data_IF_923448956804
#
_entry.id   IF_923448956804
#
_cell.length_a   1.000
_cell.length_b   1.000
_cell.length_c   1.000
_cell.angle_alpha   90.00
_cell.angle_beta   90.00
_cell.angle_gamma   90.00
#
_symmetry.space_group_name_H-M   'P 1'
#
loop_
_entity.id
_entity.type
_entity.pdbx_description
1 polymer ?
#
# COMPACT_ATOMS: atom_id res chain seq x y z
N UNK A 1 6.23 -5.64 8.97
CA UNK A 1 6.33 -6.49 8.38
C UNK A 1 7.42 -7.69 8.90
N UNK A 2 6.86 -8.94 9.07
CA UNK A 2 7.74 -9.72 9.71
C UNK A 2 8.18 -11.51 8.45
N UNK A 3 9.45 -11.15 8.09
CA UNK A 3 9.58 -12.42 7.41
C UNK A 3 9.76 -13.84 8.26
N UNK A 4 8.94 -14.37 7.39
CA UNK A 4 9.36 -16.41 7.97
C UNK A 4 9.29 -16.96 6.97
N UNK A 5 9.84 -18.40 7.40
CA UNK A 5 10.11 -19.23 6.54
C UNK A 5 8.88 -20.57 6.44
N UNK A 6 7.78 -20.28 5.57
CA UNK A 6 7.08 -21.61 5.50
C UNK A 6 6.83 -22.29 4.03
N UNK A 7 6.89 -23.41 4.56
CA UNK A 7 6.99 -24.71 3.30
C UNK A 7 8.68 -24.40 2.14
N UNK A 8 9.77 -24.07 3.03
CA UNK A 8 11.22 -23.48 2.49
C UNK A 8 10.73 -22.29 1.05
N UNK A 9 9.80 -21.49 1.29
CA UNK A 9 9.16 -20.12 0.85
C UNK A 9 9.27 -19.00 1.29
N UNK A 10 10.07 -17.69 1.32
CA UNK A 10 10.23 -16.84 2.02
C UNK A 10 8.98 -16.17 1.86
N UNK A 11 8.37 -15.32 3.25
CA UNK A 11 6.71 -14.95 2.66
C UNK A 11 6.98 -13.62 3.52
N UNK A 12 5.86 -12.69 2.91
CA UNK A 12 6.13 -11.38 3.60
C UNK A 12 4.73 -11.59 4.70
N UNK A 13 4.58 -10.96 5.81
CA UNK A 13 3.40 -11.00 6.82
C UNK A 13 2.75 -9.60 7.07
N UNK A 14 2.10 -9.30 6.98
CA UNK A 14 1.18 -7.86 7.58
C UNK A 14 0.56 -8.59 8.74
N UNK A 15 1.08 -7.84 9.96
CA UNK A 15 0.17 -8.34 11.18
C UNK A 15 -0.49 -7.35 11.73
N UNK A 16 -1.62 -7.14 12.10
CA UNK A 16 -2.58 -5.69 12.76
C UNK A 16 -2.19 -5.98 13.86
N UNK A 17 -1.61 -4.55 14.33
CA UNK A 17 -1.73 -4.58 15.78
C UNK A 17 -2.98 -4.80 16.78
N UNK A 18 -3.23 -5.76 17.80
CA UNK A 18 -4.51 -6.12 18.64
C UNK A 18 -4.97 -5.12 18.91
N UNK A 19 -6.14 -4.77 18.62
CA UNK A 19 -7.08 -3.57 18.69
C UNK A 19 -6.92 -2.38 18.18
N UNK A 20 -6.28 -2.01 16.93
CA UNK A 20 -6.66 -1.01 16.78
C UNK A 20 -7.44 -0.53 16.13
N UNK A 21 -8.37 -1.63 15.09
CA UNK A 21 -9.74 -1.04 14.50
C UNK A 21 -10.47 -1.02 15.57
N UNK A 22 -10.57 -1.19 16.65
CA UNK A 22 -11.18 -0.95 17.62
C UNK A 22 -10.94 0.68 18.21
N UNK A 23 -10.01 0.71 17.97
CA UNK A 23 -9.22 1.92 18.52
C UNK A 23 -9.51 3.43 17.77
N UNK A 24 -9.69 2.79 16.57
CA UNK A 24 -9.46 4.17 15.38
C UNK A 24 -10.00 5.50 15.73
N UNK A 25 -11.63 4.71 16.34
CA UNK A 25 -12.38 6.41 16.64
C UNK A 25 -11.89 7.16 17.65
N UNK A 26 -11.32 6.64 18.51
CA UNK A 26 -10.57 6.77 19.76
C UNK A 26 -9.46 7.74 19.65
N UNK A 27 -8.71 7.04 18.76
CA UNK A 27 -7.56 7.57 18.56
C UNK A 27 -7.72 9.33 17.53
N UNK A 28 -8.78 8.83 16.53
CA UNK A 28 -9.01 10.08 16.09
C UNK A 28 -9.37 11.23 16.80
N UNK A 29 -10.25 10.98 17.46
CA UNK A 29 -10.79 12.05 18.26
C UNK A 29 -9.85 12.71 18.84
N UNK A 30 -9.25 11.97 19.78
CA UNK A 30 -7.58 12.33 20.05
C UNK A 30 -6.94 13.03 19.99
N UNK A 31 -6.64 12.95 18.22
CA UNK A 31 -6.05 13.63 17.54
C UNK A 31 -6.52 14.98 17.03
N UNK A 32 -7.90 15.24 16.62
CA UNK A 32 -8.56 15.73 16.49
C UNK A 32 -8.70 17.18 17.28
N UNK A 33 -8.61 16.63 19.04
CA UNK A 33 -8.91 17.22 19.90
C UNK A 33 -7.49 18.25 20.00
N UNK A 34 -6.03 17.28 20.17
CA UNK A 34 -4.90 18.11 19.94
C UNK A 34 -4.93 19.12 19.10
N UNK A 35 -4.94 19.05 17.71
CA UNK A 35 -4.95 19.68 16.69
C UNK A 35 -5.72 21.07 16.71
N UNK A 36 -6.73 20.96 17.25
CA UNK A 36 -7.81 21.81 17.48
C UNK A 36 -7.42 22.78 18.65
N UNK A 37 -6.32 22.13 19.81
CA UNK A 37 -5.71 23.22 20.66
C UNK A 37 -5.03 23.63 20.30
N UNK A 38 -4.12 23.31 18.88
CA UNK A 38 -2.74 23.95 18.95
C UNK A 38 -2.86 25.08 17.82
N UNK A 39 -4.67 25.00 17.29
CA UNK A 39 -4.53 25.59 15.79
C UNK A 39 -3.97 25.23 14.68
N UNK A 40 -3.68 23.99 14.93
CA UNK A 40 -2.93 23.72 13.82
C UNK A 40 -3.14 23.80 12.09
N UNK A 41 -4.68 23.36 12.34
CA UNK A 41 -5.81 23.57 10.64
C UNK A 41 -5.68 25.35 10.50
N UNK A 42 -5.27 25.02 9.10
CA UNK A 42 -5.30 25.76 8.20
C UNK A 42 -7.13 26.58 8.15
N UNK A 43 -6.97 27.49 8.12
CA UNK A 43 -8.29 28.53 8.14
C UNK A 43 -9.19 28.51 6.57
N UNK A 44 -9.84 27.68 6.74
CA UNK A 44 -10.71 26.81 5.55
C UNK A 44 -10.49 25.41 4.53
N UNK A 45 -9.70 24.54 5.82
CA UNK A 45 -9.78 23.39 5.42
C UNK A 45 -11.32 22.71 6.15
N UNK A 46 -12.14 22.19 5.91
CA UNK A 46 -13.35 21.30 6.61
C UNK A 46 -12.47 19.88 7.38
N UNK A 47 -12.10 20.54 8.30
CA UNK A 47 -11.43 19.58 9.30
C UNK A 47 -12.10 18.37 9.30
N UNK A 48 -13.87 18.61 9.81
CA UNK A 48 -14.69 17.50 9.54
C UNK A 48 -15.08 16.44 8.55
N UNK A 49 -14.76 17.15 7.35
CA UNK A 49 -14.37 16.17 6.08
C UNK A 49 -13.25 15.34 6.44
N UNK A 50 -12.23 16.02 6.29
CA UNK A 50 -10.82 15.33 6.58
C UNK A 50 -11.16 14.28 7.17
N UNK A 51 -11.45 14.63 8.84
CA UNK A 51 -11.10 13.64 9.68
C UNK A 51 -12.34 12.03 9.11
N UNK A 52 -13.99 12.64 9.20
CA UNK A 52 -14.36 11.38 8.33
C UNK A 52 -13.34 10.58 7.13
N UNK A 53 -12.89 11.51 6.13
CA UNK A 53 -12.14 10.86 4.92
C UNK A 53 -10.98 9.24 5.53
N UNK A 54 -9.78 10.80 6.48
CA UNK A 54 -9.03 9.83 7.28
C UNK A 54 -10.05 8.12 8.50
N UNK A 55 -11.16 8.84 8.81
CA UNK A 55 -11.55 7.96 9.64
C UNK A 55 -11.96 6.15 8.43
N UNK A 56 -12.55 6.85 7.15
CA UNK A 56 -12.99 5.61 6.15
C UNK A 56 -11.77 4.86 5.90
N UNK A 57 -10.30 6.02 5.43
CA UNK A 57 -9.22 5.07 5.20
C UNK A 57 -8.83 4.36 6.10
N UNK A 58 -8.06 4.89 7.24
CA UNK A 58 -7.75 4.02 8.50
C UNK A 58 -8.66 2.44 8.50
N UNK A 59 -10.52 2.68 8.47
CA UNK A 59 -11.10 1.50 8.06
C UNK A 59 -10.74 0.69 7.56
N UNK A 60 -10.66 0.99 6.32
CA UNK A 60 -10.31 0.23 4.97
C UNK A 60 -8.59 -0.14 5.57
N UNK A 61 -7.82 0.26 5.39
CA UNK A 61 -6.52 -0.25 5.83
C UNK A 61 -6.69 -1.46 6.98
N UNK A 62 -7.75 -1.60 7.72
CA UNK A 62 -7.77 -2.88 8.96
C UNK A 62 -8.79 -3.97 7.99
N UNK A 63 -8.86 -3.69 6.44
CA UNK A 63 -9.69 -4.79 6.25
C UNK A 63 -8.76 -5.71 4.95
N UNK A 64 -7.93 -6.48 6.02
CA UNK A 64 -6.65 -6.93 4.59
C UNK A 64 -7.55 -8.31 4.34
N UNK A 65 -8.79 -8.99 4.41
CA UNK A 65 -9.35 -9.31 3.47
C UNK A 65 -10.06 -9.04 2.23
N UNK A 66 -10.61 -7.88 2.42
CA UNK A 66 -10.59 -6.80 1.81
C UNK A 66 -9.24 -6.53 0.11
N UNK A 67 -8.07 -6.30 1.01
CA UNK A 67 -6.78 -6.18 0.61
C UNK A 67 -6.22 -7.29 0.02
N UNK A 68 -6.50 -8.39 0.16
CA UNK A 68 -6.27 -9.72 -0.14
C UNK A 68 -7.12 -9.82 -1.77
N UNK A 69 -8.34 -9.38 -1.60
CA UNK A 69 -9.06 -10.03 -2.96
C UNK A 69 -8.74 -8.75 -4.05
N UNK A 70 -8.38 -7.17 -3.84
CA UNK A 70 -7.81 -6.34 -4.81
C UNK A 70 -6.50 -6.83 -5.13
N UNK A 71 -5.36 -7.00 -4.28
CA UNK A 71 -4.42 -7.88 -4.78
C UNK A 71 -4.27 -9.00 -5.59
N UNK A 72 -5.39 -9.79 -5.44
CA UNK A 72 -5.67 -10.79 -6.72
C UNK A 72 -6.08 -10.09 -7.75
N UNK A 73 -6.74 -9.18 -7.74
CA UNK A 73 -7.49 -8.67 -8.59
C UNK A 73 -6.45 -7.69 -9.67
N UNK A 74 -5.84 -7.27 -8.85
CA UNK A 74 -4.53 -6.49 -9.51
C UNK A 74 -2.95 -7.42 -10.23
N UNK A 75 -3.26 -8.45 -9.78
CA UNK A 75 -2.35 -9.77 -9.99
C UNK A 75 -2.97 -9.99 -11.30
N UNK A 76 -4.43 -10.42 -11.60
CA UNK A 76 -4.69 -10.67 -13.14
C UNK A 76 -4.70 -9.54 -14.02
N UNK A 77 -4.92 -8.39 -13.48
CA UNK A 77 -4.66 -7.10 -14.31
C UNK A 77 -3.41 -6.83 -15.25
N UNK A 78 -2.36 -6.82 -14.20
CA UNK A 78 -1.15 -6.68 -14.58
C UNK A 78 -0.54 -8.22 -14.77
N UNK A 79 -1.38 -8.92 -14.92
CA UNK A 79 -0.40 -10.42 -15.67
C UNK A 79 -0.23 -10.25 -17.21
N UNK A 80 0.99 -10.58 -17.29
CA UNK A 80 2.54 -10.24 -18.37
C UNK A 80 2.56 -9.23 -18.45
N UNK A 81 2.07 -8.27 -17.63
CA UNK A 81 3.13 -7.14 -18.12
C UNK A 81 4.54 -7.13 -17.81
N UNK A 82 5.40 -6.67 -18.99
CA UNK A 82 6.50 -6.80 -18.24
C UNK A 82 7.73 -5.86 -17.37
N UNK A 83 6.88 -4.90 -16.79
CA UNK A 83 7.68 -3.72 -15.44
C UNK A 83 7.37 -4.61 -14.23
N UNK A 84 5.81 -4.30 -14.19
CA UNK A 84 4.72 -4.79 -12.66
C UNK A 84 4.57 -6.00 -12.38
N UNK A 85 5.21 -6.64 -11.25
CA UNK A 85 4.52 -7.62 -10.60
C UNK A 85 3.70 -7.26 -8.90
N UNK A 86 2.86 -8.16 -9.16
CA UNK A 86 2.03 -8.32 -7.79
C UNK A 86 2.29 -9.67 -6.83
N UNK A 87 2.91 -9.82 -5.94
CA UNK A 87 3.08 -11.06 -4.84
C UNK A 87 1.89 -11.81 -4.91
N UNK A 88 1.77 -12.67 -4.92
CA UNK A 88 0.87 -13.65 -4.67
C UNK A 88 0.65 -13.80 -3.39
N UNK A 89 -1.35 -13.60 -3.09
CA UNK A 89 -1.54 -13.69 -1.88
C UNK A 89 -1.81 -15.00 -1.56
N UNK A 90 -1.10 -15.44 -0.26
CA UNK A 90 -1.16 -16.92 0.42
C UNK A 90 -2.63 -17.13 1.02
N UNK A 91 -3.43 -17.83 0.81
CA UNK A 91 -4.88 -17.86 1.46
C UNK A 91 -4.55 -18.64 2.99
N UNK A 92 -3.85 -19.98 2.46
CA UNK A 92 -3.87 -20.20 3.91
C UNK A 92 -2.85 -19.82 4.91
N UNK A 93 -2.64 -18.84 4.47
CA UNK A 93 -2.13 -17.97 5.95
C UNK A 93 -2.26 -16.27 6.10
N UNK A 94 -3.64 -16.58 5.05
CA UNK A 94 -4.51 -14.74 5.36
C UNK A 94 -5.58 -15.02 6.01
N UNK A 95 -5.52 -14.20 6.98
CA UNK A 95 -6.82 -13.63 7.72
C UNK A 95 -7.18 -12.83 8.18
N UNK A 96 -8.55 -12.29 9.24
CA UNK A 96 -8.71 -10.61 8.69
C UNK A 96 -8.13 -9.85 9.75
N UNK A 97 -6.99 -10.14 9.99
CA UNK A 97 -5.84 -9.77 11.44
C UNK A 97 -4.38 -10.11 10.47
N UNK A 98 -3.91 -10.57 9.03
CA UNK A 98 -2.98 -11.40 8.91
C UNK A 98 -2.78 -11.16 7.43
N UNK A 99 -2.31 -10.47 7.20
CA UNK A 99 -2.07 -10.49 5.48
C UNK A 99 -0.91 -11.33 5.07
N UNK A 100 -0.90 -12.06 4.43
CA UNK A 100 0.65 -12.88 3.84
C UNK A 100 0.84 -13.21 2.31
N UNK A 101 1.39 -12.59 1.71
CA UNK A 101 2.23 -12.70 0.17
C UNK A 101 3.49 -12.80 0.21
N UNK A 102 3.95 -13.39 -1.00
CA UNK A 102 4.85 -13.56 -1.41
C UNK A 102 6.23 -12.70 -0.81
N UNK A 103 7.50 -12.97 -0.58
CA UNK A 103 8.51 -11.47 -0.66
C UNK A 103 8.84 -11.73 -1.72
N UNK A 104 8.90 -10.27 -2.03
CA UNK A 104 9.63 -9.70 -3.40
C UNK A 104 10.56 -8.78 -2.42
N UNK A 105 11.83 -8.92 -3.46
CA UNK A 105 12.90 -8.44 -3.29
C UNK A 105 13.22 -7.44 -4.02
N UNK A 106 13.51 -5.81 -3.12
CA UNK A 106 13.95 -4.48 -4.13
C UNK A 106 13.91 -3.59 -2.96
N UNK A 107 14.70 -2.50 -4.05
CA UNK A 107 14.63 -1.07 -3.31
C UNK A 107 12.94 -0.50 -2.73
N UNK A 108 12.74 0.33 -1.81
CA UNK A 108 12.08 0.99 -1.82
C UNK A 108 12.13 2.30 -2.89
N UNK A 109 10.66 2.86 -3.24
CA UNK A 109 10.83 3.80 -3.83
C UNK A 109 11.70 5.33 -3.55
N UNK A 110 11.53 5.59 -2.30
CA UNK A 110 12.39 6.29 -1.38
C UNK A 110 13.67 6.33 -1.25
N UNK A 111 14.21 5.30 -1.33
CA UNK A 111 15.78 4.81 -1.27
C UNK A 111 15.84 4.56 -2.76
N UNK A 112 15.44 4.55 -3.78
CA UNK A 112 15.76 5.11 -5.40
C UNK A 112 16.27 6.62 -5.66
N UNK A 113 16.09 7.36 -5.07
CA UNK A 113 16.38 8.56 -5.02
C UNK A 113 17.75 8.53 -5.25
N UNK A 114 18.28 7.93 -4.76
CA UNK A 114 19.64 8.23 -5.27
C UNK A 114 20.68 7.23 -6.17
N UNK A 115 19.42 6.59 -6.78
CA UNK A 115 19.78 5.86 -8.45
C UNK A 115 20.15 7.00 -9.45
N UNK A 116 20.94 6.37 -10.55
CA UNK A 116 21.03 7.75 -11.69
C UNK A 116 19.75 7.94 -12.05
N UNK A 117 20.19 9.16 -12.63
CA UNK A 117 18.73 10.08 -13.20
C UNK A 117 18.08 9.12 -14.11
N UNK A 118 18.45 8.74 -15.41
CA UNK A 118 17.83 7.86 -15.86
C UNK A 118 17.23 6.52 -15.51
N UNK A 119 17.27 6.26 -14.92
CA UNK A 119 16.74 5.15 -13.89
C UNK A 119 15.48 5.95 -13.17
N UNK A 120 15.74 6.71 -12.39
CA UNK A 120 14.55 7.65 -11.73
C UNK A 120 13.41 7.86 -12.55
N UNK A 121 14.02 8.63 -13.90
CA UNK A 121 12.76 8.83 -14.88
C UNK A 121 12.04 7.95 -15.42
N UNK A 122 13.00 6.65 -15.92
CA UNK A 122 12.14 5.80 -15.43
C UNK A 122 11.15 4.92 -15.18
N UNK A 123 11.84 4.44 -13.77
CA UNK A 123 10.69 4.36 -12.60
C UNK A 123 9.72 5.33 -12.73
N UNK A 124 9.55 6.82 -12.52
CA UNK A 124 8.46 7.88 -12.98
C UNK A 124 7.97 7.34 -13.63
N UNK A 125 8.20 7.30 -15.01
CA UNK A 125 7.80 7.29 -15.93
C UNK A 125 6.28 5.99 -16.54
N UNK A 126 6.90 4.61 -15.77
CA UNK A 126 6.37 3.55 -15.24
C UNK A 126 5.02 3.57 -14.08
N UNK A 127 5.69 4.26 -12.89
CA UNK A 127 4.38 4.54 -12.13
C UNK A 127 3.20 5.22 -12.98
N UNK A 128 3.59 6.62 -13.79
CA UNK A 128 2.84 7.35 -14.38
C UNK A 128 1.97 6.45 -15.67
N UNK A 129 2.53 5.34 -16.00
CA UNK A 129 1.74 4.61 -17.00
C UNK A 129 0.78 3.70 -16.20
N UNK A 130 1.25 3.16 -15.21
CA UNK A 130 0.56 2.31 -14.26
C UNK A 130 -0.81 3.17 -13.82
N UNK A 131 -0.68 4.03 -13.08
CA UNK A 131 -1.83 4.86 -12.63
C UNK A 131 -2.49 5.61 -13.91
N UNK A 132 -2.30 5.62 -15.01
CA UNK A 132 -3.41 5.90 -16.24
C UNK A 132 -3.81 4.59 -16.37
N UNK A 133 -3.69 3.38 -16.76
CA UNK A 133 -3.67 2.19 -16.50
C UNK A 133 -5.01 2.13 -15.64
N UNK A 134 -5.00 2.57 -14.38
CA UNK A 134 -5.87 2.42 -13.51
C UNK A 134 -6.92 3.05 -13.43
N UNK A 135 -6.62 4.23 -13.83
CA UNK A 135 -7.89 4.93 -14.07
C UNK A 135 -8.88 4.84 -15.22
N UNK A 136 -7.94 4.34 -16.52
CA UNK A 136 -8.76 4.45 -18.11
C UNK A 136 -9.04 3.00 -18.53
N UNK A 137 -7.70 2.29 -18.06
CA UNK A 137 -8.50 0.99 -18.34
C UNK A 137 -8.74 -0.14 -17.37
N UNK A 138 -8.41 -0.26 -16.56
CA UNK A 138 -8.62 -0.73 -15.10
C UNK A 138 -10.09 -0.83 -14.60
N UNK A 139 -10.37 0.65 -14.74
CA UNK A 139 -11.39 1.49 -13.57
C UNK A 139 -11.02 1.01 -12.10
N UNK A 140 -10.35 1.00 -11.71
CA UNK A 140 -9.97 0.12 -10.29
C UNK A 140 -8.38 0.99 -10.57
N UNK A 141 -8.23 1.53 -8.82
CA UNK A 141 -7.34 2.54 -8.63
C UNK A 141 -6.81 2.11 -7.27
N UNK A 142 -5.84 1.96 -6.96
CA UNK A 142 -4.66 1.73 -5.55
C UNK A 142 -4.88 3.25 -4.98
N UNK A 143 -5.96 3.40 -4.15
CA UNK A 143 -6.21 4.71 -3.32
C UNK A 143 -4.89 4.84 -2.33
N UNK A 144 -4.20 4.11 -1.76
CA UNK A 144 -3.04 4.76 -1.20
C UNK A 144 -2.14 4.91 -1.93
N UNK A 145 -1.76 6.06 -2.11
CA UNK A 145 -0.74 6.78 -2.51
C UNK A 145 1.08 6.48 -1.94
N UNK A 146 0.76 5.59 -1.04
CA UNK A 146 2.16 5.34 -0.32
C UNK A 146 2.95 4.76 -1.27
N UNK A 147 4.01 5.46 -1.92
CA UNK A 147 5.23 4.91 -2.57
C UNK A 147 6.23 3.92 -1.85
N UNK A 148 5.57 3.69 -0.47
CA UNK A 148 6.85 2.89 0.11
C UNK A 148 6.23 1.34 -0.13
N UNK A 149 5.23 1.12 -0.72
CA UNK A 149 4.27 -0.58 -1.07
C UNK A 149 5.12 -0.75 -2.23
N UNK A 150 6.05 0.25 -2.85
CA UNK A 150 6.35 -0.06 -4.57
C UNK A 150 7.88 -0.78 -4.16
N UNK A 151 8.37 -1.43 -4.57
CA UNK A 151 9.46 -1.93 -4.76
C UNK A 151 10.14 -2.05 -6.29
N UNK A 152 11.57 -1.31 -6.57
CA UNK A 152 12.09 -1.21 -7.67
C UNK A 152 13.12 -2.14 -7.38
N UNK A 153 13.27 -3.54 -7.96
CA UNK A 153 14.42 -4.49 -8.06
C UNK A 153 15.42 -3.99 -9.16
N UNK A 154 16.52 -3.38 -9.06
CA UNK A 154 17.36 -3.19 -9.74
C UNK A 154 18.26 -4.50 -10.53
N UNK A 155 18.01 -5.41 -10.13
CA UNK A 155 18.88 -6.97 -10.94
C UNK A 155 17.73 -7.10 -11.94
N UNK A 156 16.18 -7.18 -11.75
CA UNK A 156 15.21 -7.59 -12.98
C UNK A 156 14.75 -6.71 -13.87
N UNK A 157 15.00 -5.20 -12.80
CA UNK A 157 14.39 -3.83 -13.78
C UNK A 157 13.11 -3.90 -14.16
N UNK A 158 12.40 -4.88 -12.83
CA UNK A 158 10.76 -4.72 -12.50
C UNK A 158 10.47 -3.67 -10.93
N UNK A 159 9.31 -3.91 -11.13
CA UNK A 159 8.63 -2.44 -9.93
C UNK A 159 7.62 -3.56 -9.57
N UNK A 160 7.05 -3.89 -8.53
CA UNK A 160 6.70 -4.50 -7.52
C UNK A 160 5.72 -3.58 -6.30
N UNK A 161 4.35 -4.00 -6.45
CA UNK A 161 3.48 -3.83 -5.51
C UNK A 161 2.81 -4.53 -4.51
N UNK A 162 2.69 -4.39 -3.60
CA UNK A 162 2.58 -5.03 -2.48
C UNK A 162 0.41 -4.88 -1.83
N UNK A 163 0.04 -4.33 -2.91
CA UNK A 163 -1.54 -3.56 -2.37
C UNK A 163 -1.93 -2.94 -3.32
#
# INVERSE_FOLDING_TARGET
>A
MLLSLFFKRIVAIKIQYPGIADSIDADINNLTSLLNRFNIFPRGLFADKAIEVARKELRAECDYLLEAVYSKRFAQLLEGDPVFQVPQVIDELTTSRVLTTEYMNGLVLDDCISLPQNVRNWIGEQLLRLCLKELFVFHVMQTDPNWSNFLYNPQTGKVSSCS
#
